data_IF_265490576872
#
_entry.id   IF_265490576872
#
_cell.length_a   1.000
_cell.length_b   1.000
_cell.length_c   1.000
_cell.angle_alpha   90.00
_cell.angle_beta   90.00
_cell.angle_gamma   90.00
#
_symmetry.space_group_name_H-M   'P 1'
#
loop_
_entity.id
_entity.type
_entity.pdbx_description
1 polymer ?
#
# COMPACT_ATOMS: atom_id res chain seq x y z
N UNK A 1 -3.88 -14.01 8.19
CA UNK A 1 -4.28 -13.10 8.90
C UNK A 1 -3.30 -12.36 9.86
N UNK A 2 -1.87 -12.92 9.45
CA UNK A 2 -0.80 -11.95 10.18
C UNK A 2 -0.49 -10.75 10.29
N UNK A 3 -0.21 -10.34 9.10
CA UNK A 3 -0.10 -8.49 8.90
C UNK A 3 -0.86 -7.83 10.07
N UNK A 4 -2.48 -8.43 10.26
CA UNK A 4 -3.08 -7.17 11.08
C UNK A 4 -3.22 -7.17 12.43
N UNK A 5 -2.59 -8.36 12.76
CA UNK A 5 -2.15 -8.80 14.57
C UNK A 5 -1.23 -8.15 14.44
N UNK A 6 0.18 -7.92 13.60
CA UNK A 6 1.13 -7.41 14.09
C UNK A 6 0.99 -5.64 14.32
N UNK A 7 -0.01 -4.98 13.24
CA UNK A 7 -0.55 -3.94 13.44
C UNK A 7 -0.96 -2.90 14.80
N UNK A 8 -2.18 -4.73 15.21
CA UNK A 8 -3.19 -4.59 16.38
C UNK A 8 -2.48 -3.38 17.74
N UNK A 9 -1.44 -3.98 18.13
CA UNK A 9 -0.70 -3.57 19.13
C UNK A 9 -0.23 -1.78 18.93
N UNK A 10 0.11 -1.42 17.78
CA UNK A 10 0.68 -0.07 17.04
C UNK A 10 -0.58 0.76 16.81
N UNK A 11 -1.82 0.26 16.43
CA UNK A 11 -3.31 0.90 15.65
C UNK A 11 -4.34 0.80 16.51
N UNK A 12 -3.91 -0.20 17.38
CA UNK A 12 -5.52 -0.85 17.57
C UNK A 12 -6.27 -0.56 18.22
N UNK A 13 -5.96 1.22 18.93
CA UNK A 13 -6.73 2.15 19.50
C UNK A 13 -7.06 3.13 18.71
N UNK A 14 -7.28 3.28 17.42
CA UNK A 14 -7.35 4.22 16.19
C UNK A 14 -8.62 3.28 15.24
N UNK A 15 -8.87 4.15 14.78
CA UNK A 15 -10.36 4.15 13.71
C UNK A 15 -9.37 3.23 12.72
N UNK A 16 -8.84 4.45 12.16
CA UNK A 16 -8.19 3.95 10.88
C UNK A 16 -6.46 3.42 10.94
N UNK A 17 -6.23 2.53 10.15
CA UNK A 17 -4.64 1.80 10.28
C UNK A 17 -3.87 2.88 9.72
N UNK A 18 -3.87 3.79 8.54
CA UNK A 18 -3.80 5.01 7.89
C UNK A 18 -4.17 6.53 8.36
N UNK A 19 -4.02 6.76 9.66
CA UNK A 19 -4.42 7.96 10.02
C UNK A 19 -3.81 9.30 9.36
N UNK A 20 -4.24 10.25 10.04
CA UNK A 20 -3.91 11.76 9.35
C UNK A 20 -2.73 12.21 10.49
N UNK A 21 -1.90 12.62 9.74
CA UNK A 21 -0.47 13.01 11.05
C UNK A 21 -1.68 14.78 11.58
N UNK A 22 -2.43 15.45 11.06
CA UNK A 22 -2.92 16.54 11.50
C UNK A 22 -4.36 16.01 12.37
N UNK A 23 -4.99 14.92 12.15
CA UNK A 23 -6.21 14.74 12.84
C UNK A 23 -6.27 13.15 12.90
N UNK A 24 -6.11 12.42 13.87
CA UNK A 24 -6.03 10.76 14.13
C UNK A 24 -7.40 10.16 13.70
N UNK A 25 -8.38 11.28 13.76
CA UNK A 25 -10.12 10.55 13.48
C UNK A 25 -10.46 10.93 12.15
N UNK A 26 -9.18 11.18 10.66
CA UNK A 26 -9.35 11.19 9.45
C UNK A 26 -8.49 10.18 8.96
N UNK A 27 -8.88 9.63 7.86
CA UNK A 27 -7.89 9.08 7.19
C UNK A 27 -6.86 9.61 6.26
N UNK A 28 -5.76 8.90 6.16
CA UNK A 28 -4.68 9.82 5.54
C UNK A 28 -5.22 10.15 4.01
N UNK A 29 -4.77 11.31 3.23
CA UNK A 29 -4.93 11.33 2.06
C UNK A 29 -4.18 11.10 1.07
N UNK A 30 -4.75 10.86 0.09
CA UNK A 30 -4.53 9.90 -1.05
C UNK A 30 -2.71 10.53 -1.33
N UNK A 31 -2.53 12.21 -1.47
CA UNK A 31 -1.30 12.84 -1.50
C UNK A 31 0.13 12.16 -0.04
N UNK A 32 -0.86 12.05 0.97
CA UNK A 32 0.56 11.10 2.19
C UNK A 32 1.28 10.33 1.84
N UNK A 33 0.69 9.39 0.62
CA UNK A 33 0.78 8.13 0.38
C UNK A 33 1.95 8.57 -0.63
N UNK A 34 2.19 9.67 -1.56
CA UNK A 34 3.13 10.31 -2.59
C UNK A 34 4.12 10.45 -1.83
N UNK A 35 3.90 11.44 -0.92
CA UNK A 35 5.21 12.48 0.22
C UNK A 35 5.76 10.99 0.99
N UNK A 36 5.21 10.13 1.24
CA UNK A 36 5.46 8.88 1.78
C UNK A 36 6.86 8.47 1.06
N UNK A 37 5.96 7.70 -0.25
CA UNK A 37 7.72 7.38 -1.60
C UNK A 37 8.50 8.22 -1.91
N UNK A 38 7.88 9.88 -1.63
CA UNK A 38 9.76 10.74 -2.17
C UNK A 38 10.24 11.08 -0.71
N UNK A 39 10.13 10.53 0.29
CA UNK A 39 10.83 10.74 1.69
C UNK A 39 11.47 9.53 1.59
N UNK A 40 11.20 8.23 1.28
CA UNK A 40 11.72 6.89 1.22
C UNK A 40 12.53 6.92 0.21
N UNK A 41 13.06 8.17 -0.89
CA UNK A 41 14.09 7.91 -1.91
C UNK A 41 13.44 7.78 -3.42
N UNK A 42 12.03 7.21 -3.23
CA UNK A 42 11.16 7.33 -4.27
C UNK A 42 10.76 8.17 -5.06
N UNK A 43 10.81 9.59 -4.65
CA UNK A 43 10.74 10.92 -5.31
C UNK A 43 10.82 10.56 -7.50
N UNK A 44 10.04 10.65 -7.60
CA UNK A 44 9.70 10.46 -9.28
C UNK A 44 10.06 9.04 -9.86
N UNK A 45 10.41 8.59 -9.13
CA UNK A 45 10.73 6.65 -9.50
C UNK A 45 9.44 6.03 -9.66
N UNK A 46 7.89 6.27 -8.29
CA UNK A 46 7.27 5.40 -8.41
C UNK A 46 5.76 6.67 -7.62
N UNK A 47 4.88 6.64 -7.89
CA UNK A 47 3.92 7.29 -7.54
C UNK A 47 3.37 6.29 -6.92
N UNK A 48 2.08 6.49 -5.83
CA UNK A 48 0.96 5.47 -5.89
C UNK A 48 0.59 4.95 -6.11
N UNK A 49 -0.17 5.26 -7.61
CA UNK A 49 -0.74 5.10 -8.60
C UNK A 49 -0.11 3.94 -9.40
N UNK A 50 1.06 4.07 -9.61
CA UNK A 50 2.21 3.56 -10.41
C UNK A 50 2.76 2.31 -9.53
N UNK A 51 2.75 1.85 -8.36
CA UNK A 51 2.77 1.06 -7.26
C UNK A 51 2.31 -0.52 -8.02
N UNK A 52 0.94 -0.41 -7.72
CA UNK A 52 0.28 -1.34 -8.67
C UNK A 52 1.21 -2.19 -9.71
N UNK A 53 1.03 -1.28 -11.02
CA UNK A 53 1.81 -1.53 -12.02
C UNK A 53 2.86 -2.20 -12.61
N UNK A 54 3.52 -1.26 -11.56
CA UNK A 54 5.04 -1.99 -11.18
C UNK A 54 4.87 -3.55 -10.47
N UNK A 55 4.84 -3.42 -9.48
CA UNK A 55 4.55 -4.97 -8.48
C UNK A 55 3.88 -5.59 -10.10
N UNK A 56 3.20 -5.55 -10.64
CA UNK A 56 2.28 -6.19 -11.28
C UNK A 56 3.55 -6.96 -12.54
N UNK A 57 4.25 -6.12 -13.08
CA UNK A 57 5.47 -6.25 -13.71
C UNK A 57 6.64 -7.34 -12.94
N UNK A 58 7.04 -6.50 -12.08
CA UNK A 58 8.15 -6.99 -11.36
C UNK A 58 7.71 -8.78 -10.69
N UNK A 59 6.33 -9.07 -10.36
CA UNK A 59 6.08 -10.45 -10.11
C UNK A 59 6.11 -11.21 -11.11
N UNK A 60 5.17 -10.72 -12.39
CA UNK A 60 5.40 -11.67 -13.75
C UNK A 60 6.28 -11.68 -13.85
N UNK A 61 7.86 -11.38 -14.27
CA UNK A 61 9.28 -10.84 -14.62
C UNK A 61 10.00 -12.26 -13.55
N UNK A 62 9.91 -12.03 -12.01
CA UNK A 62 9.85 -12.49 -11.35
C UNK A 62 9.36 -14.56 -11.61
N UNK A 63 8.47 -14.48 -12.06
CA UNK A 63 7.66 -16.06 -12.56
C UNK A 63 6.98 -16.56 -11.54
N UNK A 64 6.21 -15.36 -10.88
CA UNK A 64 4.98 -15.44 -10.15
C UNK A 64 4.15 -15.80 -10.80
N UNK A 65 3.23 -17.06 -10.47
CA UNK A 65 1.76 -17.32 -10.74
C UNK A 65 0.80 -16.35 -10.47
N UNK A 66 0.59 -16.08 -11.71
CA UNK A 66 -0.31 -14.90 -12.19
C UNK A 66 -1.60 -15.13 -11.20
N UNK A 67 -2.28 -16.25 -10.74
CA UNK A 67 -2.86 -16.68 -10.17
C UNK A 67 -3.12 -16.16 -8.46
N UNK A 68 -1.42 -15.63 -8.17
CA UNK A 68 -1.47 -15.07 -6.77
C UNK A 68 -1.28 -13.56 -6.65
N UNK A 69 -0.62 -13.27 -7.90
CA UNK A 69 -0.17 -11.87 -8.88
C UNK A 69 -1.40 -10.63 -8.28
N UNK A 70 -2.93 -11.50 -9.27
CA UNK A 70 -3.80 -10.69 -9.28
C UNK A 70 -4.95 -10.67 -8.33
N UNK A 71 -4.76 -11.01 -7.00
CA UNK A 71 -5.65 -11.22 -6.13
C UNK A 71 -4.98 -10.17 -4.88
N UNK A 72 -3.12 -10.20 -4.84
CA UNK A 72 -2.33 -9.54 -3.75
C UNK A 72 -2.67 -8.05 -4.59
N UNK A 73 -2.86 -7.71 -5.50
CA UNK A 73 -2.96 -6.35 -6.33
C UNK A 73 -4.22 -5.69 -6.22
N UNK A 74 -4.65 -6.34 -5.86
CA UNK A 74 -6.53 -6.65 -5.22
C UNK A 74 -7.30 -6.48 -6.84
N UNK A 75 -6.66 -6.75 -7.95
CA UNK A 75 -7.88 -7.21 -9.50
C UNK A 75 -8.89 -7.78 -9.01
N UNK A 76 -9.77 -7.12 -8.52
CA UNK A 76 -11.38 -8.25 -9.10
C UNK A 76 -11.30 -8.24 -10.35
N UNK A 77 -11.05 -9.15 -10.84
CA UNK A 77 -11.62 -9.95 -12.39
C UNK A 77 -13.12 -9.36 -12.25
N UNK A 78 -13.70 -8.61 -13.49
CA UNK A 78 -15.12 -8.54 -12.79
C UNK A 78 -15.84 -9.57 -14.36
#
# INVERSE_FOLDING_TARGET
MVILEVIKPIIGHRTFIFPSSRNPKVPTNTETANKSLSRIGFKDRVIAHGVRALASTTFNEQGFKPDVIEPALAHTNK
#
